data_IF_385157098163
#
_entry.id   IF_385157098163
#
_cell.length_a   1.000
_cell.length_b   1.000
_cell.length_c   1.000
_cell.angle_alpha   90.00
_cell.angle_beta   90.00
_cell.angle_gamma   90.00
#
_symmetry.space_group_name_H-M   'P 1'
#
loop_
_entity.id
_entity.type
_entity.pdbx_description
1 polymer ?
#
# COMPACT_ATOMS: atom_id res chain seq x y z
N UNK A 1 5.05 6.12 -14.20
CA UNK A 1 5.21 5.31 -12.78
C UNK A 1 3.76 4.20 -12.88
N UNK A 2 2.81 3.85 -12.34
CA UNK A 2 2.05 2.69 -12.10
C UNK A 2 1.16 3.10 -13.54
N UNK A 3 0.49 4.08 -13.86
CA UNK A 3 -0.13 4.69 -15.17
C UNK A 3 0.80 4.20 -16.32
N UNK A 4 2.12 4.15 -16.56
CA UNK A 4 2.91 4.32 -18.33
C UNK A 4 3.21 2.63 -17.77
N UNK A 5 3.06 1.33 -16.82
CA UNK A 5 3.34 0.53 -16.97
C UNK A 5 2.23 -0.54 -18.60
N UNK A 6 3.21 -1.44 -18.92
CA UNK A 6 3.13 -2.07 -19.97
C UNK A 6 2.53 -3.75 -20.11
N UNK A 7 3.12 -4.10 -19.08
CA UNK A 7 3.24 -5.44 -18.33
C UNK A 7 2.15 -6.01 -18.05
N UNK A 8 1.53 -7.02 -17.76
CA UNK A 8 -0.30 -8.02 -17.29
C UNK A 8 0.34 -7.53 -15.63
N UNK A 9 1.38 -7.77 -15.84
CA UNK A 9 1.93 -7.27 -13.54
C UNK A 9 2.20 -5.92 -13.46
N UNK A 10 2.52 -5.49 -12.37
CA UNK A 10 3.21 -4.20 -12.02
C UNK A 10 3.70 -4.62 -10.98
N UNK A 11 5.24 -4.83 -10.76
CA UNK A 11 5.99 -4.54 -9.26
C UNK A 11 6.12 -3.80 -9.06
N UNK A 12 5.98 -3.26 -7.68
CA UNK A 12 5.49 -1.87 -6.90
C UNK A 12 7.21 -2.11 -5.39
N UNK A 13 8.62 -1.28 -5.15
CA UNK A 13 8.81 -1.54 -4.75
C UNK A 13 9.66 -0.07 -4.21
N UNK A 14 10.92 0.24 -3.02
CA UNK A 14 11.44 0.91 -2.64
C UNK A 14 12.43 0.73 -3.28
N UNK A 15 13.20 1.69 -4.24
CA UNK A 15 14.65 1.98 -4.50
C UNK A 15 15.39 2.05 -3.02
N UNK A 16 15.43 2.18 -2.20
CA UNK A 16 16.24 2.45 -1.05
C UNK A 16 17.01 1.10 -0.34
N UNK A 17 17.25 -0.02 -1.92
CA UNK A 17 17.84 -1.72 -1.33
C UNK A 17 17.61 -1.89 0.33
N UNK A 18 16.31 -1.93 0.64
CA UNK A 18 15.62 -2.37 1.65
C UNK A 18 14.92 -3.66 1.69
N UNK A 19 14.68 -4.04 0.26
CA UNK A 19 14.14 -5.43 0.20
C UNK A 19 15.31 -6.46 -1.11
N UNK A 20 15.21 -7.34 -1.05
CA UNK A 20 16.18 -8.17 -2.05
C UNK A 20 14.89 -8.72 -2.68
N UNK A 21 15.70 -7.60 -4.10
CA UNK A 21 14.49 -7.93 -5.72
C UNK A 21 14.33 -9.29 -5.81
N UNK A 22 15.56 -10.81 -5.35
CA UNK A 22 15.37 -11.90 -5.51
C UNK A 22 14.28 -12.35 -4.79
N UNK A 23 13.70 -11.94 -4.04
CA UNK A 23 11.70 -12.38 -3.35
C UNK A 23 11.41 -12.08 -3.87
N UNK A 24 11.59 -11.50 -5.83
CA UNK A 24 10.52 -11.31 -6.44
C UNK A 24 9.74 -12.40 -6.92
N UNK A 25 10.73 -13.74 -7.18
CA UNK A 25 10.32 -14.82 -6.98
C UNK A 25 9.30 -15.57 -6.48
N UNK A 26 9.11 -15.40 -5.43
CA UNK A 26 8.33 -15.56 -4.21
C UNK A 26 7.13 -15.42 -4.68
N UNK A 27 7.07 -13.72 -5.09
CA UNK A 27 5.89 -13.26 -5.39
C UNK A 27 5.20 -13.99 -6.43
N UNK A 28 6.17 -14.03 -7.96
CA UNK A 28 5.56 -14.73 -9.21
C UNK A 28 4.87 -16.22 -8.80
N UNK A 29 5.49 -16.77 -7.77
CA UNK A 29 5.16 -17.77 -7.45
C UNK A 29 3.81 -18.41 -7.22
N UNK A 30 3.16 -17.13 -6.57
CA UNK A 30 1.63 -16.75 -6.11
C UNK A 30 0.77 -16.36 -7.25
N UNK A 31 1.10 -15.80 -8.37
CA UNK A 31 0.44 -15.61 -9.47
C UNK A 31 -0.66 -16.74 -10.14
N UNK A 32 -1.64 -16.50 -9.88
CA UNK A 32 -2.91 -16.86 -10.37
C UNK A 32 -3.86 -16.17 -11.17
N UNK A 33 -4.58 -16.38 -11.96
CA UNK A 33 -6.13 -16.12 -12.02
C UNK A 33 -6.87 -15.81 -11.12
N UNK A 34 -6.85 -16.07 -10.21
CA UNK A 34 -7.41 -15.96 -9.16
C UNK A 34 -6.98 -15.11 -8.45
N UNK A 35 -5.94 -14.27 -8.74
CA UNK A 35 -5.33 -13.25 -7.59
C UNK A 35 -4.68 -12.31 -8.91
N UNK A 36 -5.52 -11.03 -7.60
CA UNK A 36 -5.07 -9.75 -8.27
C UNK A 36 -3.82 -9.07 -7.45
N UNK A 37 -3.71 -9.69 -6.26
CA UNK A 37 -2.83 -8.65 -5.79
C UNK A 37 -1.82 -9.78 -4.84
N UNK A 38 -0.20 -9.79 -5.16
CA UNK A 38 0.61 -10.43 -3.87
C UNK A 38 1.13 -9.46 -3.38
N UNK A 39 1.42 -9.32 -1.96
CA UNK A 39 1.64 -8.47 -1.13
C UNK A 39 2.77 -9.04 -0.30
N UNK A 40 3.94 -8.25 -0.11
CA UNK A 40 4.82 -8.70 0.85
C UNK A 40 4.32 -8.34 2.37
N UNK A 41 4.95 -9.23 3.19
CA UNK A 41 4.71 -8.80 4.56
C UNK A 41 6.17 -9.12 5.24
N UNK A 42 6.86 -7.53 6.10
CA UNK A 42 7.87 -8.43 6.83
C UNK A 42 8.16 -8.92 7.98
N UNK A 43 9.08 -9.83 7.37
CA UNK A 43 9.07 -11.69 8.36
C UNK A 43 9.84 -11.35 9.68
N UNK A 44 10.98 -10.58 9.80
CA UNK A 44 11.16 -9.42 11.01
C UNK A 44 11.91 -8.55 10.99
N UNK A 45 10.99 -7.76 11.78
CA UNK A 45 11.57 -6.16 12.03
C UNK A 45 13.02 -6.24 12.75
N UNK A 46 13.85 -5.56 12.55
CA UNK A 46 15.32 -5.74 13.24
C UNK A 46 15.31 -4.15 13.41
N UNK A 47 14.17 -3.40 14.06
CA UNK A 47 14.26 -2.13 14.47
C UNK A 47 14.26 -2.31 16.04
N UNK A 48 14.61 -0.53 16.31
CA UNK A 48 14.35 -0.36 18.06
C UNK A 48 13.08 -1.02 18.52
N UNK A 49 13.04 -1.34 19.44
CA UNK A 49 11.44 -1.90 20.21
C UNK A 49 10.35 -0.28 19.60
N UNK A 50 10.84 1.01 20.08
CA UNK A 50 9.72 1.92 20.41
C UNK A 50 9.00 1.82 18.08
N UNK A 51 9.50 1.86 17.42
CA UNK A 51 9.82 1.54 15.85
C UNK A 51 8.83 0.20 15.94
N UNK A 52 9.01 -0.77 15.94
CA UNK A 52 8.06 -1.62 15.93
C UNK A 52 6.58 -1.64 16.96
N UNK A 53 6.54 -1.26 17.98
CA UNK A 53 5.50 -1.11 18.99
C UNK A 53 4.62 0.19 17.62
N UNK A 54 5.19 1.34 17.29
CA UNK A 54 4.65 2.21 16.93
C UNK A 54 3.83 1.74 15.46
N UNK A 55 4.87 1.10 14.86
CA UNK A 55 4.76 0.69 13.55
C UNK A 55 3.30 -1.09 14.04
N UNK A 56 3.55 -1.02 14.94
CA UNK A 56 2.74 -2.19 14.73
C UNK A 56 1.00 -1.98 15.53
N UNK A 57 1.25 -1.07 16.00
CA UNK A 57 0.14 0.02 16.08
C UNK A 57 -0.67 0.78 15.32
N UNK A 58 0.19 1.81 14.43
CA UNK A 58 -0.46 2.01 12.84
C UNK A 58 -0.93 0.63 11.82
N UNK A 59 -0.55 -0.31 11.91
CA UNK A 59 -0.59 -1.45 10.90
C UNK A 59 -2.03 -2.27 11.50
N UNK A 60 -2.19 -2.09 13.09
CA UNK A 60 -3.53 -2.67 13.26
C UNK A 60 -4.87 -1.66 13.58
N UNK A 61 -4.39 -0.66 13.21
CA UNK A 61 -5.70 0.89 13.06
C UNK A 61 -5.67 0.84 11.86
N UNK A 62 -5.01 1.04 10.70
CA UNK A 62 -4.81 0.74 9.66
C UNK A 62 -5.40 -0.56 8.97
N UNK A 63 -5.61 -1.54 9.57
CA UNK A 63 -6.63 -2.48 8.94
C UNK A 63 -7.96 -2.19 9.94
N UNK A 64 -7.90 -2.14 11.20
CA UNK A 64 -9.42 -2.16 11.83
C UNK A 64 -10.00 -0.71 10.83
N UNK A 65 -9.69 0.29 10.99
CA UNK A 65 -10.19 1.63 10.52
C UNK A 65 -10.59 1.61 8.78
N UNK A 66 -9.95 0.61 7.84
CA UNK A 66 -10.36 0.60 6.67
C UNK A 66 -10.86 -0.97 6.14
N UNK A 67 -10.67 -1.50 7.21
CA UNK A 67 -11.08 -3.45 6.89
C UNK A 67 -10.50 -3.20 5.96
N UNK A 68 -9.09 -3.58 5.97
CA UNK A 68 -7.74 -4.01 4.67
C UNK A 68 -7.96 -5.00 4.58
N UNK A 69 -7.74 -6.27 4.02
CA UNK A 69 -7.55 -7.40 3.49
C UNK A 69 -6.35 -7.94 3.68
N UNK A 70 -4.71 -7.05 4.25
CA UNK A 70 -3.62 -7.45 4.44
C UNK A 70 -3.22 -7.45 5.85
N UNK A 71 -1.82 -7.97 6.14
CA UNK A 71 -1.54 -8.09 7.35
C UNK A 71 -0.34 -6.72 7.43
N UNK A 72 0.14 -6.40 6.49
CA UNK A 72 1.07 -5.72 6.21
C UNK A 72 1.16 -4.52 5.30
N UNK A 73 0.34 -3.35 5.68
CA UNK A 73 -0.11 -2.61 4.53
C UNK A 73 1.26 -1.45 4.12
N UNK A 74 2.26 -1.26 5.16
CA UNK A 74 3.13 -1.05 5.23
C UNK A 74 4.55 -1.34 4.29
N UNK A 75 4.09 -2.80 3.53
CA UNK A 75 4.91 -3.41 2.95
C UNK A 75 4.96 -2.58 1.09
N UNK A 76 6.00 -2.40 1.26
CA UNK A 76 6.56 -1.94 -0.51
C UNK A 76 7.24 -2.88 -1.14
N UNK A 77 6.68 -3.76 -0.96
CA UNK A 77 7.10 -5.48 -1.95
C UNK A 77 5.71 -5.71 -2.46
N UNK A 78 5.35 -5.43 -3.89
CA UNK A 78 4.25 -6.07 -4.14
C UNK A 78 4.24 -6.27 -5.27
N UNK A 79 3.47 -7.43 -6.23
CA UNK A 79 3.40 -7.34 -7.34
C UNK A 79 1.55 -7.46 -7.66
N UNK A 80 0.95 -6.28 -8.63
CA UNK A 80 -0.48 -6.32 -8.94
C UNK A 80 -0.48 -6.58 -10.47
N UNK A 81 -1.95 -7.22 -10.47
CA UNK A 81 -2.10 -7.04 -12.00
C UNK A 81 -2.29 -5.49 -12.18
N UNK A 82 -2.27 -5.29 -13.52
CA UNK A 82 -1.87 -4.03 -14.14
C UNK A 82 -3.15 -2.93 -14.40
N UNK A 83 -4.14 -4.22 -15.01
CA UNK A 83 -5.77 -3.80 -15.24
C UNK A 83 -6.34 -3.41 -13.91
N UNK A 84 -5.87 -3.95 -12.79
CA UNK A 84 -6.45 -3.58 -11.62
C UNK A 84 -6.06 -1.88 -10.76
N UNK A 85 -4.59 -1.82 -10.41
CA UNK A 85 -3.69 -1.23 -10.18
C UNK A 85 -4.33 0.06 -10.92
N UNK A 86 -4.59 -0.10 -12.35
CA UNK A 86 -4.80 1.52 -13.57
C UNK A 86 -6.48 1.57 -12.78
N UNK A 87 -7.28 0.54 -12.34
CA UNK A 87 -8.41 0.89 -12.40
C UNK A 87 -8.96 1.85 -11.12
N UNK A 88 -7.79 2.33 -10.41
CA UNK A 88 -7.95 2.98 -9.23
C UNK A 88 -7.30 4.27 -9.37
N UNK A 89 -7.68 5.34 -8.53
CA UNK A 89 -6.82 6.78 -8.92
C UNK A 89 -6.34 6.99 -6.95
N UNK A 90 -5.19 6.96 -6.96
CA UNK A 90 -4.72 7.37 -5.58
C UNK A 90 -4.45 8.80 -5.53
N UNK A 91 -4.29 9.55 -4.81
CA UNK A 91 -4.85 10.82 -4.49
C UNK A 91 -3.64 11.72 -3.53
N UNK A 92 -2.98 10.45 -2.23
CA UNK A 92 -2.15 10.94 -1.36
C UNK A 92 -1.01 10.87 -1.71
N UNK A 93 -0.46 11.78 -1.18
CA UNK A 93 1.11 12.37 -1.57
C UNK A 93 2.63 12.31 -0.54
N UNK A 94 1.55 11.34 0.43
CA UNK A 94 3.03 11.06 1.44
C UNK A 94 2.28 9.30 2.38
N UNK A 95 3.22 9.29 2.86
CA UNK A 95 3.05 7.87 3.31
C UNK A 95 2.39 6.67 3.14
N UNK A 96 0.79 7.73 3.94
CA UNK A 96 -0.82 7.08 3.69
C UNK A 96 -1.29 6.65 2.38
N UNK A 97 0.04 6.50 1.45
CA UNK A 97 -0.58 6.16 -0.24
C UNK A 97 -0.82 4.92 -0.39
N UNK A 98 0.19 3.91 0.50
CA UNK A 98 -0.26 2.54 0.84
C UNK A 98 -1.60 2.02 1.39
N UNK A 99 -1.88 2.76 2.65
CA UNK A 99 -3.00 2.84 3.03
C UNK A 99 -4.10 2.78 1.75
N UNK A 100 -4.22 3.83 1.33
CA UNK A 100 -5.27 4.59 0.12
C UNK A 100 -5.05 3.32 -1.07
N UNK A 101 -4.06 2.81 -1.28
CA UNK A 101 -4.01 1.98 -2.35
C UNK A 101 -4.56 0.35 -1.98
N UNK A 102 -4.19 -0.13 -1.05
CA UNK A 102 -5.05 -1.32 -0.78
C UNK A 102 -6.18 -0.90 -0.38
N UNK A 103 -6.48 -0.04 0.09
CA UNK A 103 -8.29 0.06 0.51
C UNK A 103 -9.17 0.29 -1.01
N UNK A 104 -8.69 1.50 -1.92
CA UNK A 104 -9.25 1.42 -3.07
C UNK A 104 -9.50 -0.54 -3.84
N UNK A 105 -8.22 -0.93 -4.26
CA UNK A 105 -7.82 -2.29 -4.41
C UNK A 105 -8.78 -2.92 -3.69
N UNK A 106 -9.06 -3.13 -2.67
CA UNK A 106 -10.13 -3.88 -1.93
C UNK A 106 -11.57 -3.62 -2.46
N UNK A 107 -11.76 -2.23 -2.16
CA UNK A 107 -13.28 -1.68 -2.84
C UNK A 107 -13.49 -1.87 -4.23
N UNK A 108 -12.18 -2.11 -4.77
CA UNK A 108 -12.63 -2.46 -6.33
C UNK A 108 -12.75 -4.12 -6.60
N UNK A 109 -12.63 -4.77 -5.81
CA UNK A 109 -12.99 -6.16 -5.70
C UNK A 109 -11.64 -7.00 -5.50
N UNK A 110 -10.61 -6.54 -5.65
CA UNK A 110 -9.29 -7.14 -5.48
C UNK A 110 -9.37 -8.43 -4.58
N UNK A 111 -8.24 -9.19 -5.56
CA UNK A 111 -8.20 -10.74 -4.30
C UNK A 111 -6.54 -10.46 -3.74
N UNK A 112 -6.29 -10.44 -2.39
CA UNK A 112 -5.10 -10.54 -2.19
C UNK A 112 -4.50 -12.00 -1.56
N UNK A 113 -2.93 -12.11 -1.65
CA UNK A 113 -2.46 -13.04 -1.43
C UNK A 113 -0.84 -12.85 -0.74
N UNK A 114 -0.54 -13.22 0.37
CA UNK A 114 0.49 -12.61 1.21
C UNK A 114 1.39 -13.62 1.00
N UNK A 115 2.78 -13.31 0.96
CA UNK A 115 4.32 -13.69 1.61
C UNK A 115 4.88 -13.22 2.42
N UNK A 116 6.29 -14.06 3.29
CA UNK A 116 6.76 -12.92 3.90
C UNK A 116 7.95 -12.82 2.78
N UNK A 117 8.82 -11.32 3.06
CA UNK A 117 10.08 -10.64 2.48
C UNK A 117 10.46 -10.55 4.14
N UNK A 118 12.02 -10.69 3.31
CA UNK A 118 13.05 -9.89 4.18
C UNK A 118 13.14 -8.49 3.98
N UNK A 119 13.16 -8.04 5.12
CA UNK A 119 13.20 -6.80 5.26
C UNK A 119 14.75 -6.28 5.97
N UNK A 120 15.52 -5.40 5.04
CA UNK A 120 16.93 -5.09 5.39
C UNK A 120 16.68 -3.61 6.54
N UNK A 121 17.81 -3.32 7.41
CA UNK A 121 17.75 -2.13 7.97
C UNK A 121 18.64 -1.35 6.25
N UNK A 122 18.18 0.13 6.52
CA UNK A 122 19.06 0.92 5.71
C UNK A 122 20.48 1.09 6.07
N UNK A 123 21.68 0.70 4.71
CA UNK A 123 22.52 1.03 4.81
C UNK A 123 23.09 2.40 5.20
N UNK A 124 22.11 3.28 4.38
CA UNK A 124 22.84 5.07 4.76
C UNK A 124 21.29 5.74 5.09
N UNK A 125 22.37 6.72 5.91
CA UNK A 125 21.10 7.38 5.95
C UNK A 125 20.29 7.58 8.28
N UNK A 126 20.85 8.31 8.69
CA UNK A 126 19.72 8.90 9.89
C UNK A 126 18.67 9.07 9.73
N UNK A 127 17.57 8.47 10.07
CA UNK A 127 16.25 8.30 10.06
C UNK A 127 15.66 9.61 10.57
N UNK A 128 15.31 10.48 9.53
CA UNK A 128 14.81 11.57 10.37
C UNK A 128 13.33 11.95 10.73
N UNK A 129 12.93 10.42 10.40
CA UNK A 129 11.33 10.31 10.35
C UNK A 129 10.62 9.99 12.12
N UNK A 130 11.31 10.16 13.06
CA UNK A 130 11.15 10.25 14.77
C UNK A 130 11.27 11.79 15.09
N UNK A 131 11.02 12.59 14.42
CA UNK A 131 10.23 13.88 15.00
C UNK A 131 9.13 13.56 15.43
N UNK A 132 8.33 14.54 16.52
CA UNK A 132 7.21 14.93 16.98
C UNK A 132 6.64 15.18 15.89
N UNK A 133 7.06 16.19 14.77
CA UNK A 133 6.54 16.87 13.61
C UNK A 133 5.89 15.63 13.01
N UNK A 134 6.99 14.84 12.62
CA UNK A 134 6.87 14.01 11.67
C UNK A 134 5.75 13.25 11.66
N UNK A 135 5.79 12.52 13.28
CA UNK A 135 4.60 11.74 13.36
C UNK A 135 3.03 12.14 13.80
N UNK A 136 3.15 13.71 14.34
CA UNK A 136 1.90 14.67 14.58
C UNK A 136 1.58 14.66 12.91
N UNK A 137 1.95 14.89 11.58
CA UNK A 137 2.05 14.64 9.77
C UNK A 137 1.31 13.38 9.71
N UNK A 138 2.55 12.46 9.81
CA UNK A 138 1.52 10.73 9.68
C UNK A 138 -0.16 10.99 10.07
N UNK A 139 0.14 11.30 11.19
CA UNK A 139 -1.41 11.20 12.37
C UNK A 139 -2.69 11.82 11.66
N UNK A 140 -2.02 13.17 10.91
CA UNK A 140 -3.11 13.86 10.17
C UNK A 140 -3.79 13.27 9.18
N UNK A 141 -2.29 13.45 8.24
CA UNK A 141 -3.12 13.10 6.93
C UNK A 141 -3.55 11.27 7.10
N UNK A 142 -3.41 10.79 7.72
CA UNK A 142 -3.92 9.26 8.50
C UNK A 142 -5.61 9.55 8.61
N UNK A 143 -5.36 10.54 9.62
CA UNK A 143 -7.00 10.86 10.31
C UNK A 143 -7.78 11.83 8.74
N UNK A 144 -7.10 12.40 8.09
CA UNK A 144 -7.52 13.03 6.93
C UNK A 144 -7.95 12.01 5.80
N UNK A 145 -6.75 10.95 5.69
CA UNK A 145 -7.21 9.92 4.56
C UNK A 145 -8.87 8.83 5.23
N UNK A 146 -8.61 8.97 6.32
CA UNK A 146 -10.22 8.05 7.02
C UNK A 146 -11.30 9.17 6.97
N UNK A 147 -10.81 10.02 7.75
CA UNK A 147 -12.10 11.17 6.94
C UNK A 147 -12.63 10.57 5.90
N UNK A 148 -11.74 10.97 4.74
CA UNK A 148 -12.10 11.41 3.15
C UNK A 148 -12.98 9.63 2.93
N UNK A 149 -12.19 8.46 3.06
CA UNK A 149 -12.49 7.69 2.69
C UNK A 149 -13.96 6.60 3.05
N UNK A 150 -13.59 6.92 4.79
CA UNK A 150 -14.73 6.18 5.46
C UNK A 150 -15.72 6.86 5.76
N UNK A 151 -15.67 8.32 6.31
CA UNK A 151 -16.99 9.43 6.86
C UNK A 151 -17.23 9.91 5.80
N UNK A 152 -16.74 10.09 4.96
CA UNK A 152 -17.30 11.23 3.33
C UNK A 152 -16.90 10.93 2.17
N UNK A 153 -17.21 9.68 2.14
CA UNK A 153 -17.18 8.64 0.31
C UNK A 153 -18.12 9.29 -0.40
N UNK A 154 -19.19 10.05 -0.52
CA UNK A 154 -19.73 10.77 -1.45
C UNK A 154 -18.97 11.89 -2.14
N UNK A 155 -18.01 12.66 -1.24
CA UNK A 155 -16.73 13.70 -2.43
C UNK A 155 -15.91 12.81 -2.89
N UNK A 156 -15.37 12.03 -2.70
CA UNK A 156 -14.49 11.01 -3.25
C UNK A 156 -14.84 10.12 -4.44
N UNK A 157 -15.95 9.52 -4.27
CA UNK A 157 -16.62 8.67 -5.57
C UNK A 157 -17.81 9.65 -6.50
N UNK A 158 -17.86 11.31 -6.43
CA UNK A 158 -18.25 12.03 -7.59
C UNK A 158 -17.76 12.00 -8.28
N UNK A 159 -16.18 12.11 -8.29
CA UNK A 159 -14.89 11.94 -8.83
C UNK A 159 -14.62 11.06 -10.20
N UNK A 160 -15.39 9.58 -9.38
CA UNK A 160 -14.94 8.66 -9.79
C UNK A 160 -16.19 7.96 -11.21
N UNK A 161 -17.41 8.46 -10.76
CA UNK A 161 -18.53 8.27 -11.54
C UNK A 161 -18.83 9.10 -13.11
N UNK A 162 -17.77 9.99 -12.94
CA UNK A 162 -17.61 10.73 -14.13
C UNK A 162 -16.90 10.70 -15.11
N UNK A 163 -16.47 9.66 -14.78
CA UNK A 163 -14.89 9.10 -16.24
C UNK A 163 -14.89 7.40 -17.15
N UNK A 164 -16.46 6.76 -16.25
CA UNK A 164 -17.35 5.76 -16.94
C UNK A 164 -17.75 5.83 -18.09
N UNK A 165 -18.06 7.22 -18.09
CA UNK A 165 -19.44 7.44 -19.18
C UNK A 165 -18.77 7.89 -20.54
N UNK A 166 -17.90 7.73 -20.81
CA UNK A 166 -17.04 8.67 -22.34
C UNK A 166 -15.85 7.65 -22.50
N UNK A 167 -16.01 6.40 -21.47
CA UNK A 167 -15.04 5.26 -22.99
C UNK A 167 -15.92 4.07 -23.76
N UNK A 168 -17.09 4.15 -23.85
CA UNK A 168 -18.42 3.52 -24.36
C UNK A 168 -19.17 4.33 -25.67
N UNK A 169 -17.88 4.65 -26.29
CA UNK A 169 -19.03 5.69 -27.72
C UNK A 169 -17.59 5.14 -29.01
#
# INVERSE_FOLDING_TARGET
GLLTATKDWVFYTDGDAQYDVNELRDLVALVRDDVDVVNGYKRKRSDHRRRIVLGGIYKRLSRALFGLPIRDVDCDFRLMRRTVIQSIDLRSTSGVVCTEMVYKLAQAGARFVETPVHHYARMHGQSQFFTWRSVAKTARDFFGLWLQLIVLPRVSFGLLGQRKATAER
#
